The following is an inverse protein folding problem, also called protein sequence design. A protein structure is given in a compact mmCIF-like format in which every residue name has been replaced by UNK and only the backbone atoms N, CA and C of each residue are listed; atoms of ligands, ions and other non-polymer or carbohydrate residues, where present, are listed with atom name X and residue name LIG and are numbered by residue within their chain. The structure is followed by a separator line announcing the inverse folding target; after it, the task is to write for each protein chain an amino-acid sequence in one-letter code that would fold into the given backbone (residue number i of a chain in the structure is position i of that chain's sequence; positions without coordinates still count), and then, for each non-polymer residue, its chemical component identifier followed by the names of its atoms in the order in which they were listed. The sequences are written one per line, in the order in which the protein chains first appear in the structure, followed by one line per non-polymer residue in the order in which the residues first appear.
data_IF_074544703841
#
_entry.id   IF_074544703841
#
_cell.length_a   1.000
_cell.length_b   1.000
_cell.length_c   1.000
_cell.angle_alpha   90.00
_cell.angle_beta   90.00
_cell.angle_gamma   90.00
#
_symmetry.space_group_name_H-M   'P 1'
#
loop_
_entity.id
_entity.type
_entity.pdbx_description
1 polymer ?
#
# COMPACT_ATOMS: atom_id res chain seq x y z
N UNK A 1 0.25 -7.01 37.92
CA UNK A 1 0.88 -5.95 36.97
C UNK A 1 -0.03 -4.82 36.08
N UNK A 2 -0.41 -3.86 36.50
CA UNK A 2 -1.10 -2.84 35.90
C UNK A 2 -1.27 -2.52 34.51
N UNK A 3 -1.70 -2.74 33.45
CA UNK A 3 -0.83 -2.05 31.87
C UNK A 3 -2.07 -0.79 32.10
N UNK A 4 -2.06 0.63 31.84
CA UNK A 4 -2.26 1.65 31.20
C UNK A 4 -1.86 1.65 29.69
N UNK A 5 -3.15 1.57 29.46
CA UNK A 5 -3.14 2.01 28.09
C UNK A 5 -3.41 3.44 27.08
N UNK A 6 -2.58 4.15 26.64
CA UNK A 6 -2.59 5.32 25.91
C UNK A 6 -3.21 5.22 24.60
N UNK A 7 -4.38 6.28 24.51
CA UNK A 7 -4.90 6.38 23.26
C UNK A 7 -4.71 7.39 22.61
N UNK A 8 -3.21 7.70 21.41
CA UNK A 8 -3.02 8.82 21.00
C UNK A 8 -3.67 8.62 19.49
N UNK A 9 -3.60 10.07 18.66
CA UNK A 9 -3.41 9.95 17.00
C UNK A 9 -1.72 10.38 16.83
N UNK A 10 -1.49 9.95 15.90
CA UNK A 10 0.01 10.00 15.24
C UNK A 10 -0.24 10.67 13.65
N UNK A 11 0.88 11.61 13.02
CA UNK A 11 0.64 11.70 11.30
C UNK A 11 1.36 10.50 11.17
N UNK A 12 1.66 9.57 10.23
CA UNK A 12 2.53 8.88 9.56
C UNK A 12 3.05 10.03 8.19
N UNK A 13 4.39 10.22 8.65
CA UNK A 13 5.40 11.03 8.37
C UNK A 13 6.35 10.43 6.97
N UNK A 14 7.11 11.20 6.22
CA UNK A 14 7.71 10.33 5.41
C UNK A 14 8.91 9.50 5.48
N UNK A 15 8.97 8.31 5.02
CA UNK A 15 9.96 7.28 4.75
C UNK A 15 8.88 6.21 6.15
N UNK A 16 7.73 6.39 6.08
CA UNK A 16 6.86 5.42 7.46
C UNK A 16 6.81 5.78 8.46
N UNK A 17 7.22 6.71 9.21
CA UNK A 17 7.68 7.16 10.31
C UNK A 17 6.39 7.74 11.21
N UNK A 18 6.27 6.73 12.61
CA UNK A 18 5.39 7.65 13.43
C UNK A 18 6.18 8.35 14.49
N UNK A 19 6.20 9.16 14.83
CA UNK A 19 6.55 10.01 15.90
C UNK A 19 5.34 9.80 16.99
N UNK A 20 6.06 9.71 18.44
CA UNK A 20 4.69 9.80 19.39
C UNK A 20 5.46 10.10 20.44
N UNK A 21 4.47 11.60 20.84
CA UNK A 21 4.78 12.59 22.10
C UNK A 21 4.32 11.98 23.54
N UNK A 22 4.36 11.64 23.99
CA UNK A 22 3.63 11.46 25.54
C UNK A 22 4.58 11.76 26.55
N UNK A 23 4.44 12.90 27.25
CA UNK A 23 4.86 13.14 28.52
C UNK A 23 5.18 12.13 29.46
N UNK A 24 4.37 10.88 30.27
CA UNK A 24 4.42 10.01 30.51
C UNK A 24 5.33 8.91 30.32
N UNK A 25 5.64 8.86 29.12
CA UNK A 25 6.80 7.72 29.06
C UNK A 25 8.02 8.19 29.36
N UNK A 26 8.98 7.39 29.69
CA UNK A 26 10.44 7.46 30.36
C UNK A 26 11.51 6.89 29.03
N UNK A 27 12.41 7.49 29.11
CA UNK A 27 13.66 7.13 28.71
C UNK A 27 14.20 5.30 28.45
N UNK A 28 13.80 4.51 27.80
CA UNK A 28 14.50 3.17 27.88
C UNK A 28 13.31 2.58 28.36
N UNK A 29 11.85 2.90 28.37
CA UNK A 29 10.82 1.62 28.74
C UNK A 29 10.29 1.21 27.22
N UNK A 30 10.03 0.07 27.42
CA UNK A 30 9.45 -0.83 26.98
C UNK A 30 7.84 -0.32 26.50
N UNK A 31 7.26 -0.61 25.64
CA UNK A 31 6.09 0.11 25.05
C UNK A 31 5.20 -0.84 23.82
N UNK A 32 3.70 -1.54 24.33
CA UNK A 32 3.57 -1.98 23.16
C UNK A 32 2.15 -1.50 22.08
N UNK A 33 2.70 -1.48 20.79
CA UNK A 33 1.47 -0.09 19.84
C UNK A 33 1.25 -1.00 19.41
N UNK A 34 -0.29 -0.48 19.00
CA UNK A 34 -1.62 -0.96 18.25
C UNK A 34 -1.60 -0.30 17.26
N UNK A 35 -1.68 -0.39 15.86
CA UNK A 35 -1.90 0.68 15.07
C UNK A 35 -3.16 0.23 14.29
N UNK A 36 -4.24 1.22 14.13
CA UNK A 36 -5.71 1.37 13.12
C UNK A 36 -5.15 2.19 12.56
N UNK A 37 -5.54 1.62 11.00
CA UNK A 37 -5.49 2.60 10.17
C UNK A 37 -6.91 2.15 9.43
N UNK A 38 -7.52 3.22 8.99
CA UNK A 38 -9.17 3.31 7.98
C UNK A 38 -8.77 2.64 6.99
N UNK A 39 -9.58 1.53 6.01
CA UNK A 39 -9.20 1.04 5.25
C UNK A 39 -10.10 2.12 3.81
N UNK A 40 -8.87 2.57 3.03
CA UNK A 40 -9.52 3.71 2.32
C UNK A 40 -9.43 2.29 1.06
N UNK A 41 -10.55 2.32 0.58
CA UNK A 41 -11.00 1.18 -0.52
C UNK A 41 -10.12 1.85 -1.47
N UNK A 42 -10.07 0.88 -1.92
CA UNK A 42 -9.34 1.24 -3.39
C UNK A 42 -9.45 0.94 -4.46
N UNK A 43 -11.06 1.64 -4.77
CA UNK A 43 -11.95 2.20 -5.65
C UNK A 43 -11.69 3.61 -6.24
N UNK A 44 -10.59 4.07 -6.66
CA UNK A 44 -9.83 4.73 -7.39
C UNK A 44 -9.70 4.37 -8.64
N UNK A 45 -11.36 3.57 -9.28
CA UNK A 45 -11.48 3.78 -10.76
C UNK A 45 -12.13 5.05 -10.99
N UNK A 46 -10.37 5.85 -11.43
CA UNK A 46 -10.55 6.87 -12.21
C UNK A 46 -9.22 7.13 -13.07
N UNK A 47 -9.88 6.40 -14.45
CA UNK A 47 -9.10 6.59 -15.50
C UNK A 47 -8.23 8.02 -15.84
N UNK A 48 -6.53 7.93 -15.75
CA UNK A 48 -5.40 8.18 -15.94
C UNK A 48 -4.10 8.25 -15.12
N UNK A 49 -4.19 7.47 -14.19
CA UNK A 49 -2.99 7.39 -14.07
C UNK A 49 -2.61 5.41 -14.52
N UNK A 50 -1.82 5.78 -15.53
CA UNK A 50 -1.25 4.80 -16.62
C UNK A 50 -0.48 3.52 -15.79
N UNK A 51 0.23 4.39 -14.28
CA UNK A 51 1.30 3.64 -13.80
C UNK A 51 0.89 2.86 -12.34
N UNK A 52 0.89 1.20 -12.21
CA UNK A 52 0.21 0.56 -11.21
C UNK A 52 1.04 1.63 -9.51
N UNK A 53 0.13 1.54 -8.94
CA UNK A 53 0.75 2.47 -7.40
C UNK A 53 1.84 1.16 -6.93
N UNK A 54 2.99 1.56 -6.00
CA UNK A 54 3.74 0.72 -5.55
C UNK A 54 3.15 -0.70 -4.99
N UNK A 55 2.31 -0.28 -4.21
CA UNK A 55 1.74 -1.39 -3.84
C UNK A 55 1.34 -2.52 -4.42
N UNK A 56 0.73 -2.25 -5.96
CA UNK A 56 0.35 -3.17 -6.45
C UNK A 56 1.87 -3.88 -7.48
N UNK A 57 2.62 -2.88 -7.43
CA UNK A 57 3.65 -3.59 -8.05
C UNK A 57 4.48 -4.43 -7.20
N UNK A 58 4.24 -3.93 -5.93
CA UNK A 58 5.15 -5.31 -4.91
C UNK A 58 4.43 -6.36 -4.73
N UNK A 59 2.61 -5.98 -5.05
CA UNK A 59 1.51 -7.98 -4.95
C UNK A 59 2.28 -8.03 -6.28
N UNK A 60 2.67 -7.48 -7.20
CA UNK A 60 2.95 -8.37 -8.27
C UNK A 60 3.97 -9.42 -8.44
N UNK A 61 4.96 -8.37 -7.93
CA UNK A 61 6.69 -9.47 -7.72
C UNK A 61 6.13 -10.30 -6.60
N UNK A 62 5.57 -10.27 -5.33
CA UNK A 62 5.41 -11.42 -4.90
C UNK A 62 4.52 -13.04 -5.20
N UNK A 63 3.86 -13.01 -6.82
CA UNK A 63 3.45 -13.97 -7.05
C UNK A 63 3.99 -15.00 -7.75
N UNK A 64 4.09 -16.34 -7.98
CA UNK A 64 4.49 -17.19 -8.87
C UNK A 64 5.16 -16.49 -10.24
N UNK A 65 5.88 -16.95 -11.06
CA UNK A 65 6.06 -16.72 -11.93
C UNK A 65 5.43 -17.15 -13.36
N UNK A 66 4.29 -17.75 -13.13
CA UNK A 66 3.50 -18.44 -13.87
C UNK A 66 2.45 -17.57 -14.06
N UNK A 67 2.28 -16.99 -12.47
CA UNK A 67 0.84 -16.38 -12.55
C UNK A 67 1.12 -14.83 -13.32
N UNK A 68 2.78 -14.21 -12.92
CA UNK A 68 3.19 -13.54 -13.56
C UNK A 68 2.78 -13.32 -14.72
N UNK A 69 3.76 -14.39 -15.91
CA UNK A 69 3.58 -14.37 -17.02
C UNK A 69 2.01 -14.13 -17.37
N UNK A 70 1.33 -14.61 -17.12
CA UNK A 70 -0.14 -14.35 -17.34
C UNK A 70 -1.09 -13.35 -17.32
N UNK A 71 -0.49 -12.60 -16.62
CA UNK A 71 -0.74 -11.50 -16.15
C UNK A 71 -0.28 -10.58 -17.68
N UNK A 72 1.25 -10.74 -17.69
CA UNK A 72 1.50 -9.74 -18.68
C UNK A 72 1.47 -10.06 -19.85
N UNK A 73 0.96 -11.76 -20.14
CA UNK A 73 0.40 -11.64 -21.41
C UNK A 73 -0.68 -11.30 -22.09
N UNK A 74 -1.92 -11.25 -21.04
CA UNK A 74 -3.38 -10.46 -20.88
C UNK A 74 -2.64 -8.88 -21.50
N UNK A 75 -2.35 -8.37 -20.56
CA UNK A 75 -2.18 -6.83 -20.67
C UNK A 75 -1.16 -6.78 -22.41
N UNK A 76 -0.32 -7.62 -22.75
CA UNK A 76 0.12 -7.26 -24.49
C UNK A 76 -0.99 -7.41 -25.09
N UNK A 77 -2.13 -8.32 -25.16
CA UNK A 77 -3.00 -8.75 -25.49
C UNK A 77 -3.98 -7.56 -25.86
N UNK A 78 -4.37 -6.93 -25.07
CA UNK A 78 -5.35 -5.96 -24.80
C UNK A 78 -4.23 -4.36 -25.15
N UNK A 79 -3.12 -4.30 -25.13
CA UNK A 79 -2.39 -3.19 -25.95
C UNK A 79 -2.00 -3.98 -27.91
N UNK A 80 -2.44 -4.77 -27.56
CA UNK A 80 -1.69 -5.22 -29.35
C UNK A 80 -3.94 -4.98 -30.01
N UNK A 81 -4.38 -5.05 -29.31
CA UNK A 81 -6.32 -4.14 -29.19
C UNK A 81 -5.97 -3.25 -29.76
N UNK A 82 -5.54 -2.37 -28.78
CA UNK A 82 -5.53 -0.97 -28.64
C UNK A 82 -4.88 -0.29 -30.12
N UNK A 83 -3.89 -0.84 -30.61
CA UNK A 83 -3.07 -0.48 -31.84
C UNK A 83 -3.76 -1.02 -33.24
N UNK A 84 -4.58 -2.32 -32.80
CA UNK A 84 -5.29 -2.82 -33.82
C UNK A 84 -6.15 -2.24 -34.29
N UNK A 85 -6.85 -1.24 -33.60
CA UNK A 85 -8.17 -0.28 -33.77
C UNK A 85 -7.85 0.83 -34.27
N UNK A 86 -7.03 1.62 -34.08
CA UNK A 86 -6.51 2.85 -34.45
C UNK A 86 -5.98 2.26 -36.45
N UNK A 87 -5.95 1.44 -37.11
CA UNK A 87 -5.57 1.33 -38.53
C UNK A 87 -6.49 1.37 -39.37
N UNK A 88 -7.65 2.05 -39.13
CA UNK A 88 -9.16 1.73 -40.26
C UNK A 88 -8.76 3.74 -40.73
#
# INVERSE_FOLDING_TARGET
MVKSTLYTTAKVLPGNRIEIESPELTVGQTVEVVILVEEVSSDSSTTEDISPSLKQRLAFLKLPMTERRNILKSQADIILSHYQQDSE
#
